data_IF_146945289959
#
_entry.id   IF_146945289959
#
_cell.length_a   1.000
_cell.length_b   1.000
_cell.length_c   1.000
_cell.angle_alpha   90.00
_cell.angle_beta   90.00
_cell.angle_gamma   90.00
#
_symmetry.space_group_name_H-M   'P 1'
#
loop_
_entity.id
_entity.type
_entity.pdbx_description
1 polymer ?
#
# COMPACT_ATOMS: atom_id res chain seq x y z
N UNK A 1 15.48 15.12 35.42
CA UNK A 1 15.93 14.82 34.15
C UNK A 1 14.36 15.11 33.49
N UNK A 2 14.14 16.47 32.47
CA UNK A 2 12.84 16.41 31.73
C UNK A 2 13.35 15.62 30.33
N UNK A 3 11.90 15.06 30.71
CA UNK A 3 11.66 13.94 29.22
C UNK A 3 11.73 14.99 28.10
N UNK A 4 11.98 14.05 27.02
CA UNK A 4 12.60 14.46 25.63
C UNK A 4 10.89 15.56 25.18
N UNK A 5 11.14 16.32 24.14
CA UNK A 5 10.08 16.63 23.67
C UNK A 5 9.24 15.78 22.21
N UNK A 6 8.23 15.06 22.80
CA UNK A 6 7.62 13.51 21.89
C UNK A 6 7.17 14.40 20.45
N UNK A 7 7.51 13.38 19.36
CA UNK A 7 7.64 12.65 17.96
C UNK A 7 6.50 13.71 17.31
N UNK A 8 5.53 14.89 17.41
CA UNK A 8 5.08 15.77 16.76
C UNK A 8 6.05 16.73 16.12
N UNK A 9 6.98 16.99 16.53
CA UNK A 9 8.37 17.52 15.67
C UNK A 9 8.68 16.67 14.42
N UNK A 10 8.69 15.82 15.05
CA UNK A 10 9.61 14.47 13.62
C UNK A 10 8.76 14.50 12.38
N UNK A 11 6.93 14.70 12.69
CA UNK A 11 6.45 14.31 11.51
C UNK A 11 6.08 15.93 11.13
N UNK A 12 6.64 16.77 11.25
CA UNK A 12 6.40 17.99 10.61
C UNK A 12 7.60 18.57 10.05
N UNK A 13 8.66 17.97 9.69
CA UNK A 13 10.08 17.88 9.08
C UNK A 13 9.53 17.06 7.48
N UNK A 14 8.38 16.68 7.16
CA UNK A 14 8.16 16.40 5.61
C UNK A 14 7.81 17.27 4.89
N UNK A 15 7.07 18.81 5.60
CA UNK A 15 7.39 19.81 4.17
C UNK A 15 7.99 20.35 4.34
N UNK A 16 9.96 20.13 4.58
CA UNK A 16 10.74 20.75 3.96
C UNK A 16 11.39 19.95 3.03
N UNK A 17 10.66 18.56 2.57
CA UNK A 17 10.80 18.55 1.08
C UNK A 17 9.81 19.35 0.22
N UNK A 18 8.60 19.93 0.61
CA UNK A 18 8.08 20.68 -0.44
C UNK A 18 8.25 21.91 -0.64
N UNK A 19 9.47 22.53 0.47
CA UNK A 19 9.91 24.16 0.64
C UNK A 19 8.71 24.85 1.69
N UNK A 20 7.56 23.64 2.21
CA UNK A 20 6.99 24.38 3.36
C UNK A 20 7.97 24.80 4.42
N UNK A 21 7.77 25.77 4.93
CA UNK A 21 8.18 26.08 6.47
C UNK A 21 7.35 25.42 7.66
N UNK A 22 8.06 25.25 8.50
CA UNK A 22 6.77 25.07 9.70
C UNK A 22 7.41 25.77 10.69
N UNK A 23 6.08 26.37 11.75
CA UNK A 23 6.50 27.03 12.88
C UNK A 23 5.41 26.49 13.81
N UNK A 24 6.16 25.64 15.37
CA UNK A 24 5.45 25.17 16.35
C UNK A 24 4.94 26.42 17.35
N UNK A 25 3.89 26.40 17.84
CA UNK A 25 4.01 26.84 19.20
C UNK A 25 3.76 25.79 20.54
N UNK A 26 4.09 25.94 21.29
CA UNK A 26 4.55 25.62 22.77
C UNK A 26 3.14 25.92 24.08
N UNK A 27 3.10 24.97 24.86
CA UNK A 27 2.10 25.55 25.61
C UNK A 27 2.79 25.74 27.05
N UNK A 28 2.56 26.77 27.79
CA UNK A 28 3.31 27.66 28.73
C UNK A 28 3.54 26.76 29.81
N UNK A 29 3.22 25.54 30.15
CA UNK A 29 3.16 24.87 31.33
C UNK A 29 4.16 23.47 31.19
N UNK A 30 3.61 22.97 29.81
CA UNK A 30 4.20 21.61 29.92
C UNK A 30 4.66 21.36 28.46
N UNK A 31 5.54 22.48 28.05
CA UNK A 31 6.25 22.60 27.04
C UNK A 31 5.94 21.69 25.29
N UNK A 32 4.63 21.52 25.54
CA UNK A 32 4.08 20.57 24.39
C UNK A 32 3.38 21.69 23.35
N UNK A 33 3.46 21.14 22.33
CA UNK A 33 3.16 21.30 20.96
C UNK A 33 1.49 21.83 21.13
N UNK A 34 0.97 22.98 21.11
CA UNK A 34 -0.56 23.23 21.22
C UNK A 34 -1.01 24.19 20.12
N UNK A 35 -0.11 24.09 18.94
CA UNK A 35 -0.34 24.51 17.57
C UNK A 35 0.51 24.55 16.67
N UNK A 36 0.24 24.99 15.72
CA UNK A 36 1.11 25.39 14.38
C UNK A 36 0.83 26.49 13.30
N UNK A 37 1.77 26.94 12.88
CA UNK A 37 1.70 27.69 11.58
C UNK A 37 2.28 27.02 10.48
N UNK A 38 1.97 27.05 9.14
CA UNK A 38 3.14 26.91 7.94
C UNK A 38 3.01 27.82 7.32
N UNK A 39 3.97 28.08 6.34
CA UNK A 39 4.12 29.14 5.27
C UNK A 39 4.48 28.17 4.34
N UNK A 40 3.77 28.61 2.56
CA UNK A 40 4.38 28.17 1.59
C UNK A 40 5.53 28.87 1.22
N UNK A 41 6.19 27.91 0.08
CA UNK A 41 7.83 28.71 -0.66
C UNK A 41 6.78 29.71 -1.71
N UNK A 42 7.79 30.26 -1.07
CA UNK A 42 7.53 32.05 -2.03
C UNK A 42 6.27 32.75 -1.75
N UNK A 43 5.74 32.19 -0.57
CA UNK A 43 4.81 33.11 0.37
C UNK A 43 5.05 34.57 0.91
N UNK A 44 5.64 35.24 0.87
CA UNK A 44 6.36 36.35 1.44
C UNK A 44 5.95 37.59 1.51
N UNK A 45 5.90 38.45 2.49
CA UNK A 45 5.44 40.11 2.65
C UNK A 45 6.48 40.98 1.69
N UNK A 46 5.85 42.45 1.47
CA UNK A 46 6.47 43.06 1.35
C UNK A 46 8.27 42.87 1.79
N UNK A 47 8.63 42.42 3.05
CA UNK A 47 9.65 42.50 3.71
C UNK A 47 10.52 41.11 2.77
N UNK A 48 9.69 40.63 2.07
CA UNK A 48 10.64 38.86 2.10
C UNK A 48 10.30 37.86 3.68
N UNK A 49 9.82 38.22 4.29
CA UNK A 49 9.59 37.34 5.58
C UNK A 49 8.06 36.72 5.23
N UNK A 50 8.01 35.32 5.35
CA UNK A 50 7.33 34.10 5.47
C UNK A 50 5.53 34.38 5.86
N UNK A 51 4.49 34.54 4.98
CA UNK A 51 3.32 34.52 5.54
C UNK A 51 3.03 33.22 5.90
N UNK A 52 2.37 33.44 7.22
CA UNK A 52 1.81 32.24 8.25
C UNK A 52 0.65 31.91 8.27
N UNK A 53 0.02 30.82 7.92
CA UNK A 53 -1.15 30.18 8.47
C UNK A 53 -0.84 29.59 9.47
N UNK A 54 -1.92 29.15 10.49
CA UNK A 54 -1.90 28.34 11.51
C UNK A 54 -3.27 27.37 10.75
N UNK A 55 -2.74 26.22 10.88
CA UNK A 55 -3.22 25.26 10.68
C UNK A 55 -4.84 24.91 9.94
N UNK A 56 -5.39 25.39 11.53
CA UNK A 56 -7.00 25.41 11.30
C UNK A 56 -7.72 26.69 10.86
N UNK A 57 -6.67 27.99 10.14
CA UNK A 57 -7.22 28.60 9.50
C UNK A 57 -6.81 28.02 7.90
N UNK A 58 -6.04 27.41 7.54
CA UNK A 58 -6.47 27.02 6.64
C UNK A 58 -7.06 25.70 6.25
N UNK A 59 -7.39 25.13 7.09
CA UNK A 59 -8.76 24.00 7.16
C UNK A 59 -9.01 23.11 8.64
N UNK A 60 -10.47 23.13 8.69
CA UNK A 60 -10.36 22.82 9.97
C UNK A 60 -9.86 21.26 10.48
N UNK A 61 -10.07 20.10 9.83
CA UNK A 61 -9.07 19.60 10.10
C UNK A 61 -7.90 19.12 10.54
N UNK A 62 -7.30 20.30 9.71
CA UNK A 62 -5.45 20.52 9.86
C UNK A 62 -5.31 21.67 11.01
N UNK A 63 -6.77 21.25 12.03
CA UNK A 63 -6.40 21.56 13.66
C UNK A 63 -5.38 20.50 14.32
N UNK A 64 -4.36 21.12 15.43
CA UNK A 64 -3.84 19.94 16.24
C UNK A 64 -4.52 19.11 16.41
N UNK A 65 -5.38 19.26 17.38
CA UNK A 65 -6.10 18.28 17.66
C UNK A 65 -6.52 17.46 16.76
N UNK A 66 -6.86 17.44 15.72
CA UNK A 66 -7.74 16.68 14.40
C UNK A 66 -6.29 15.87 13.62
N UNK A 67 -5.11 16.95 13.47
CA UNK A 67 -3.81 15.90 13.01
C UNK A 67 -3.60 14.90 14.26
N UNK A 68 -3.69 14.97 15.61
CA UNK A 68 -3.67 13.87 16.55
C UNK A 68 -4.49 13.46 16.39
N UNK A 69 -5.89 13.03 16.34
CA UNK A 69 -6.78 11.91 16.15
C UNK A 69 -6.36 11.36 14.73
N UNK A 70 -5.97 11.76 14.07
CA UNK A 70 -5.71 11.07 12.91
C UNK A 70 -4.44 10.75 12.87
N UNK A 71 -3.51 11.45 13.21
CA UNK A 71 -2.03 10.63 13.35
C UNK A 71 -1.92 10.33 15.02
N UNK A 72 -1.96 9.11 15.45
CA UNK A 72 -1.96 9.06 17.21
C UNK A 72 -0.31 8.79 17.38
N UNK A 73 0.12 8.88 18.26
CA UNK A 73 1.49 9.05 18.35
C UNK A 73 2.32 7.47 17.38
N UNK A 74 2.81 8.01 16.04
CA UNK A 74 3.21 7.41 15.51
C UNK A 74 4.39 7.92 15.65
N UNK A 75 5.74 7.04 16.27
CA UNK A 75 7.21 6.89 16.14
C UNK A 75 7.93 6.95 15.27
N UNK A 76 7.87 8.14 14.56
CA UNK A 76 8.79 8.24 13.37
C UNK A 76 9.76 7.18 13.70
N UNK A 77 10.07 6.04 13.45
CA UNK A 77 10.84 5.24 12.66
C UNK A 77 11.81 5.98 11.69
N UNK A 78 13.18 6.07 11.98
CA UNK A 78 13.59 7.04 10.85
C UNK A 78 13.56 5.93 9.73
N UNK A 79 13.20 6.15 8.24
CA UNK A 79 13.07 5.25 7.78
C UNK A 79 11.99 3.65 7.90
N UNK A 80 11.01 3.19 7.13
CA UNK A 80 10.37 1.72 7.62
C UNK A 80 12.40 0.89 7.21
N UNK A 81 11.83 0.16 8.39
CA UNK A 81 13.05 -0.89 8.86
C UNK A 81 12.75 -1.28 7.84
N UNK A 82 14.05 -1.46 6.37
CA UNK A 82 14.10 -2.58 5.78
C UNK A 82 13.44 -3.77 5.72
N UNK A 83 12.10 -3.39 5.03
CA UNK A 83 11.13 -4.60 4.62
C UNK A 83 11.77 -5.46 4.06
N UNK A 84 12.33 -6.96 4.55
CA UNK A 84 12.97 -7.52 4.75
C UNK A 84 12.51 -8.60 3.65
N UNK A 85 10.97 -8.27 3.53
CA UNK A 85 9.84 -9.41 2.66
C UNK A 85 8.89 -8.40 1.74
N UNK A 86 9.26 -8.00 0.30
CA UNK A 86 8.56 -7.08 -0.25
C UNK A 86 6.99 -7.71 -0.23
N UNK A 87 6.64 -9.45 -0.36
CA UNK A 87 5.67 -9.46 -0.08
C UNK A 87 5.06 -9.43 0.83
N UNK A 88 5.50 -8.75 1.84
CA UNK A 88 4.97 -8.00 3.42
C UNK A 88 4.00 -6.83 3.59
N UNK A 89 4.18 -5.96 2.94
CA UNK A 89 3.22 -4.72 2.30
C UNK A 89 2.37 -5.14 1.75
N UNK A 90 2.02 -6.10 0.74
CA UNK A 90 1.53 -6.66 -0.41
C UNK A 90 0.17 -7.10 0.66
N UNK A 91 0.97 -8.40 1.43
CA UNK A 91 0.03 -9.03 2.45
C UNK A 91 -1.05 -8.13 2.84
N UNK A 92 -0.18 -7.11 3.60
CA UNK A 92 -0.54 -6.06 4.76
C UNK A 92 -2.00 -5.59 3.78
N UNK A 93 -1.31 -4.84 2.93
CA UNK A 93 -2.45 -4.07 1.81
C UNK A 93 -3.61 -5.13 1.57
N UNK A 94 -3.62 -6.28 1.60
CA UNK A 94 -4.59 -7.17 0.17
C UNK A 94 -5.74 -7.16 1.67
N UNK A 95 -5.05 -7.89 3.23
CA UNK A 95 -5.50 -7.47 4.50
C UNK A 95 -6.41 -6.37 4.77
N UNK A 96 -5.99 -5.36 4.26
CA UNK A 96 -6.34 -4.15 5.19
C UNK A 96 -7.36 -3.92 3.66
N UNK A 97 -7.11 -3.67 2.60
CA UNK A 97 -8.35 -3.53 1.90
C UNK A 97 -9.59 -4.85 2.61
N UNK A 98 -9.43 -5.74 2.12
CA UNK A 98 -10.69 -6.76 2.90
C UNK A 98 -11.11 -6.24 4.13
N UNK A 99 -10.18 -5.65 5.12
CA UNK A 99 -11.01 -5.29 6.41
C UNK A 99 -12.03 -4.00 6.40
N UNK A 100 -11.67 -2.78 5.40
CA UNK A 100 -12.01 -2.02 4.76
C UNK A 100 -13.46 -2.35 4.15
N UNK A 101 -13.46 -3.04 3.06
CA UNK A 101 -14.64 -3.62 2.53
C UNK A 101 -15.46 -4.16 3.56
N UNK A 102 -15.10 -4.89 4.43
CA UNK A 102 -16.04 -5.65 5.54
C UNK A 102 -16.53 -4.76 6.52
N UNK A 103 -16.00 -3.27 6.45
CA UNK A 103 -16.22 -2.55 7.70
C UNK A 103 -17.51 -1.03 7.29
N UNK A 104 -17.00 -1.43 5.62
CA UNK A 104 -18.05 -0.83 4.62
C UNK A 104 -19.57 -1.77 4.39
N UNK A 105 -19.31 -3.07 5.02
CA UNK A 105 -20.80 -3.83 4.62
C UNK A 105 -21.09 -3.60 6.10
N UNK A 106 -20.42 -3.45 7.36
CA UNK A 106 -21.45 -2.85 8.56
C UNK A 106 -21.95 -1.85 8.92
N UNK A 107 -23.26 -1.73 10.17
CA UNK A 107 -23.41 -0.80 10.92
C UNK A 107 -22.66 0.07 11.42
N UNK A 108 -21.44 0.04 11.41
CA UNK A 108 -20.48 0.89 12.02
C UNK A 108 -19.64 2.35 11.10
N UNK A 109 -20.80 2.92 11.59
CA UNK A 109 -20.58 4.42 10.84
C UNK A 109 -19.19 5.13 10.94
N UNK A 110 -18.77 4.73 12.26
CA UNK A 110 -17.58 5.37 12.75
C UNK A 110 -16.49 5.10 11.96
N UNK A 111 -16.28 3.19 12.17
CA UNK A 111 -15.19 3.05 11.66
C UNK A 111 -15.28 3.02 10.37
N UNK A 112 -16.56 3.24 9.82
CA UNK A 112 -16.38 2.98 7.99
C UNK A 112 -16.00 4.74 7.46
N UNK A 113 -16.22 5.76 8.14
CA UNK A 113 -15.96 6.68 7.88
C UNK A 113 -13.99 7.12 8.20
N UNK A 114 -13.57 6.17 9.11
CA UNK A 114 -12.28 5.89 9.16
C UNK A 114 -11.43 5.31 8.43
N UNK A 115 -12.11 4.16 7.93
CA UNK A 115 -11.46 3.60 6.76
C UNK A 115 -11.98 4.65 5.20
N UNK A 116 -12.81 5.09 5.19
CA UNK A 116 -13.08 5.78 3.74
C UNK A 116 -12.18 7.55 4.12
N UNK A 117 -11.75 7.88 5.05
CA UNK A 117 -10.76 8.89 5.71
C UNK A 117 -9.27 8.53 5.43
N UNK A 118 -8.99 7.05 5.34
CA UNK A 118 -7.61 6.50 5.33
C UNK A 118 -7.76 6.23 3.52
N UNK A 119 -8.68 5.59 3.03
CA UNK A 119 -8.59 5.19 1.53
C UNK A 119 -8.18 6.22 0.65
N UNK A 120 -8.88 7.94 1.05
CA UNK A 120 -8.31 9.24 0.58
C UNK A 120 -7.03 9.76 0.67
N UNK A 121 -6.62 9.29 1.75
CA UNK A 121 -5.19 9.54 2.20
C UNK A 121 -4.46 8.89 1.44
N UNK A 122 -4.64 7.36 1.00
CA UNK A 122 -3.84 6.46 0.11
C UNK A 122 -4.18 6.83 -1.33
N UNK A 123 -5.45 6.92 -1.85
CA UNK A 123 -5.48 7.19 -3.24
C UNK A 123 -4.72 8.52 -3.61
N UNK A 124 -4.93 9.45 -2.96
CA UNK A 124 -3.46 10.70 -2.82
C UNK A 124 -1.64 10.54 -2.67
N UNK A 125 -1.77 9.60 -2.30
CA UNK A 125 -0.11 8.95 -1.87
C UNK A 125 0.31 8.30 -3.32
N UNK A 126 -1.04 7.24 -3.79
CA UNK A 126 -0.56 6.30 -4.80
C UNK A 126 -0.47 7.38 -6.02
N UNK A 127 -1.63 8.09 -6.11
CA UNK A 127 -1.42 9.35 -7.44
C UNK A 127 -0.41 10.41 -7.58
N UNK A 128 0.47 10.30 -6.41
CA UNK A 128 1.62 11.14 -6.43
C UNK A 128 3.36 10.57 -6.80
N UNK A 129 2.88 8.97 -6.33
CA UNK A 129 3.86 8.04 -6.39
C UNK A 129 3.71 7.51 -7.67
N UNK A 130 2.77 7.46 -8.62
CA UNK A 130 2.88 6.97 -10.07
C UNK A 130 3.08 8.18 -10.80
N UNK A 131 3.99 7.05 -11.53
CA UNK A 131 4.33 7.84 -13.31
C UNK A 131 3.30 7.20 -14.55
N UNK A 132 3.37 7.59 -15.46
CA UNK A 132 3.11 7.58 -16.65
C UNK A 132 1.73 8.01 -16.70
N UNK A 133 0.51 7.18 -17.98
CA UNK A 133 -0.58 7.45 -18.56
C UNK A 133 -1.72 7.76 -17.78
N UNK A 134 -2.09 6.63 -16.88
CA UNK A 134 -2.93 6.93 -15.47
C UNK A 134 -2.64 7.46 -14.60
N UNK A 135 -1.59 8.50 -14.52
CA UNK A 135 -1.79 9.29 -12.83
C UNK A 135 -2.77 10.05 -13.25
N UNK A 136 -2.88 10.91 -14.13
CA UNK A 136 -3.77 11.91 -14.67
C UNK A 136 -5.24 11.57 -13.57
N UNK A 137 -5.88 10.38 -14.04
CA UNK A 137 -7.04 9.59 -13.47
C UNK A 137 -6.57 9.27 -12.09
N UNK A 138 -5.73 9.14 -11.87
CA UNK A 138 -5.72 9.02 -10.03
C UNK A 138 -5.68 10.01 -9.74
N UNK A 139 -5.14 11.29 -9.91
CA UNK A 139 -5.22 12.67 -9.58
C UNK A 139 -6.39 12.71 -9.62
N UNK A 140 -7.70 12.70 -10.58
CA UNK A 140 -9.11 13.33 -10.29
C UNK A 140 -9.90 12.20 -9.64
N UNK A 141 -9.28 10.86 -9.51
CA UNK A 141 -10.19 10.08 -8.36
C UNK A 141 -9.72 10.69 -7.19
N UNK A 142 -8.49 10.92 -6.82
CA UNK A 142 -8.18 11.05 -5.65
C UNK A 142 -8.83 12.51 -4.74
N UNK A 143 -8.87 13.75 -5.73
CA UNK A 143 -9.41 15.06 -5.78
C UNK A 143 -11.51 15.12 -5.83
N UNK A 144 -11.83 13.47 -6.62
CA UNK A 144 -13.09 13.49 -6.33
C UNK A 144 -13.54 12.53 -5.25
N UNK A 145 -13.17 11.79 -4.70
CA UNK A 145 -12.74 11.08 -3.69
C UNK A 145 -12.86 11.73 -2.15
N UNK A 146 -11.65 12.84 -2.44
CA UNK A 146 -11.43 13.67 -1.08
C UNK A 146 -12.76 14.57 -0.92
N UNK A 147 -13.66 14.98 -1.72
CA UNK A 147 -15.20 15.20 -1.48
C UNK A 147 -16.12 14.19 -1.19
N UNK A 148 -15.85 13.22 -1.43
CA UNK A 148 -16.80 11.98 -0.66
C UNK A 148 -16.62 11.74 0.52
N UNK A 149 -15.25 11.91 0.85
CA UNK A 149 -14.98 11.55 2.55
C UNK A 149 -15.45 13.04 3.45
N UNK A 150 -16.31 14.12 2.89
CA UNK A 150 -16.64 14.78 3.45
C UNK A 150 -17.97 14.33 4.30
N UNK A 151 -17.92 14.27 5.55
CA UNK A 151 -18.85 13.56 6.57
C UNK A 151 -18.98 14.49 8.01
N UNK A 152 -20.24 14.66 8.33
CA UNK A 152 -20.65 15.04 9.68
C UNK A 152 -20.35 13.81 10.32
N UNK A 153 -20.30 12.60 10.27
CA UNK A 153 -19.93 11.36 11.01
C UNK A 153 -18.57 11.41 11.83
N UNK A 154 -18.43 11.56 13.00
CA UNK A 154 -17.07 11.70 13.55
C UNK A 154 -16.24 9.85 12.69
N UNK A 155 -15.00 10.43 12.36
CA UNK A 155 -14.65 9.10 11.87
C UNK A 155 -13.57 8.68 13.36
N UNK A 156 -13.74 7.47 12.99
CA UNK A 156 -12.59 6.06 14.24
C UNK A 156 -11.48 6.37 13.18
N UNK A 157 -10.79 7.11 13.61
CA UNK A 157 -9.30 6.94 12.97
C UNK A 157 -8.14 5.37 13.62
N UNK A 158 -8.95 5.14 14.70
CA UNK A 158 -7.68 4.11 15.13
C UNK A 158 -8.93 2.56 14.69
N UNK A 159 -9.60 2.75 14.35
CA UNK A 159 -10.32 1.88 13.43
C UNK A 159 -9.50 1.05 11.85
N UNK A 160 -8.71 2.19 11.29
CA UNK A 160 -8.63 2.32 10.03
C UNK A 160 -6.13 2.12 10.03
N UNK A 161 -6.34 2.37 11.01
CA UNK A 161 -4.86 2.34 11.35
C UNK A 161 -4.30 1.29 10.31
N UNK A 162 -4.45 -0.03 10.85
CA UNK A 162 -3.76 -1.00 9.59
C UNK A 162 -3.94 -0.58 8.18
N UNK A 163 -4.93 -0.08 7.68
CA UNK A 163 -5.20 0.39 6.15
C UNK A 163 -4.19 1.88 5.84
N UNK A 164 -3.76 2.46 6.83
CA UNK A 164 -2.66 3.83 6.80
C UNK A 164 -1.22 3.44 6.90
N UNK A 165 -1.39 2.48 7.60
CA UNK A 165 0.21 1.56 7.96
C UNK A 165 0.42 0.82 6.22
N UNK A 166 -0.38 -0.02 6.17
CA UNK A 166 -0.49 -0.58 4.91
C UNK A 166 -0.05 0.47 3.84
N UNK A 167 -0.89 1.11 3.55
CA UNK A 167 -0.60 2.02 2.05
C UNK A 167 0.44 3.23 2.56
N UNK A 168 1.21 3.23 3.53
CA UNK A 168 2.12 3.75 3.63
C UNK A 168 3.24 2.93 3.09
N UNK A 169 3.40 1.70 3.98
CA UNK A 169 4.09 0.81 3.62
C UNK A 169 4.49 0.45 2.09
N UNK A 170 3.62 0.44 1.12
CA UNK A 170 3.59 0.50 0.16
C UNK A 170 3.99 1.12 -1.03
N UNK A 171 3.69 2.63 -0.25
CA UNK A 171 4.40 3.68 -1.34
C UNK A 171 5.87 3.78 -1.16
N UNK A 172 6.15 3.02 -0.23
CA UNK A 172 7.89 3.19 0.02
C UNK A 172 7.94 2.09 -0.44
N UNK A 173 7.57 1.29 -0.75
CA UNK A 173 8.05 -0.20 -1.45
C UNK A 173 8.11 -0.30 -3.00
N UNK A 174 7.26 0.96 -3.61
CA UNK A 174 7.04 0.96 -4.90
C UNK A 174 7.98 1.09 -6.17
N UNK A 175 8.92 0.13 -6.45
CA UNK A 175 9.33 0.52 -7.31
C UNK A 175 8.87 -1.40 -7.95
N UNK A 176 8.10 -1.91 -7.87
CA UNK A 176 7.64 -3.43 -8.44
C UNK A 176 6.71 -3.71 -9.56
N UNK A 177 6.97 -4.84 -10.23
CA UNK A 177 6.35 -5.13 -11.58
C UNK A 177 4.73 -4.63 -11.98
N UNK A 178 4.65 -4.27 -13.61
CA UNK A 178 3.26 -3.44 -13.09
C UNK A 178 1.78 -4.30 -12.75
N UNK A 179 2.24 -5.68 -12.55
CA UNK A 179 0.82 -6.29 -12.61
C UNK A 179 0.73 -6.28 -11.13
N UNK A 180 1.35 -6.43 -10.18
CA UNK A 180 1.26 -5.99 -8.47
C UNK A 180 0.19 -4.47 -8.45
N UNK A 181 0.97 -3.87 -8.98
CA UNK A 181 0.23 -1.91 -9.47
C UNK A 181 -1.29 -2.02 -10.48
N UNK A 182 -1.50 -2.65 -10.85
CA UNK A 182 -2.76 -2.71 -11.78
C UNK A 182 -3.32 -4.04 -10.40
N UNK A 183 -3.19 -4.85 -9.89
CA UNK A 183 -4.16 -5.50 -8.96
C UNK A 183 -4.74 -4.40 -7.61
N UNK A 184 -3.42 -3.65 -7.03
CA UNK A 184 -3.99 -2.60 -6.79
C UNK A 184 -4.83 -1.19 -6.89
N UNK A 185 -4.81 -0.87 -8.08
CA UNK A 185 -5.65 -0.50 -8.81
C UNK A 185 -6.93 -1.02 -8.54
N UNK A 186 -7.23 -2.21 -9.58
CA UNK A 186 -8.47 -2.59 -9.09
C UNK A 186 -8.94 -2.92 -7.69
N UNK A 187 -8.10 -3.55 -7.04
CA UNK A 187 -8.72 -3.22 -5.49
C UNK A 187 -9.46 -1.80 -5.21
N UNK A 188 -8.87 -0.63 -5.12
CA UNK A 188 -8.96 0.68 -4.98
C UNK A 188 -10.35 0.77 -6.07
N UNK A 189 -10.86 0.43 -7.15
CA UNK A 189 -11.55 0.37 -7.97
C UNK A 189 -13.30 -0.28 -7.09
N UNK A 190 -13.36 -1.21 -6.64
CA UNK A 190 -13.66 -2.10 -5.64
C UNK A 190 -14.38 -1.23 -4.52
N UNK A 191 -13.33 -0.75 -4.06
CA UNK A 191 -13.03 -0.23 -2.37
C UNK A 191 -14.10 1.72 -3.05
N UNK A 192 -13.69 1.97 -4.12
CA UNK A 192 -14.41 3.18 -4.33
C UNK A 192 -15.76 2.84 -4.63
N UNK A 193 -16.21 2.05 -5.54
CA UNK A 193 -17.85 1.46 -5.32
C UNK A 193 -18.53 1.19 -3.93
N UNK A 194 -17.52 0.23 -3.22
CA UNK A 194 -18.10 0.32 -1.98
C UNK A 194 -18.65 1.20 -1.03
N UNK A 195 -17.75 2.60 -1.13
CA UNK A 195 -17.81 3.76 -0.42
C UNK A 195 -19.03 4.50 -1.86
N UNK A 196 -19.23 4.22 -2.24
CA UNK A 196 -20.64 4.76 -2.84
C UNK A 196 -22.05 4.57 -2.51
N UNK A 197 -21.86 3.24 -2.54
CA UNK A 197 -22.97 2.27 -1.86
C UNK A 197 -23.13 2.39 -0.94
N UNK A 198 -22.16 2.42 0.35
CA UNK A 198 -22.32 2.88 1.67
C UNK A 198 -22.55 4.55 1.97
N UNK A 199 -22.16 5.12 1.04
CA UNK A 199 -23.03 6.66 1.20
C UNK A 199 -24.67 6.39 0.46
N UNK A 200 -25.08 5.94 -0.57
CA UNK A 200 -26.24 6.00 -1.15
C UNK A 200 -27.17 4.79 0.13
N UNK A 201 -26.77 4.19 0.98
CA UNK A 201 -27.72 3.46 2.15
C UNK A 201 -28.07 4.44 2.74
N UNK A 202 -26.98 5.31 3.52
CA UNK A 202 -27.48 6.45 4.38
C UNK A 202 -27.61 7.84 3.82
N UNK A 203 -28.01 7.97 2.78
CA UNK A 203 -28.55 9.60 2.16
C UNK A 203 -27.95 10.23 1.93
N UNK A 204 -26.67 10.07 1.96
CA UNK A 204 -25.49 10.72 1.57
C UNK A 204 -25.25 11.31 -0.08
N UNK A 205 -25.62 11.56 -0.89
CA UNK A 205 -26.27 11.81 -1.86
C UNK A 205 -25.01 12.64 -2.57
N UNK A 206 -24.78 13.69 -2.16
CA UNK A 206 -23.23 14.42 -2.53
C UNK A 206 -22.35 13.83 -2.38
N UNK A 207 -21.75 13.02 -1.21
CA UNK A 207 -21.28 12.22 -1.23
C UNK A 207 -20.71 10.82 -2.26
N UNK A 208 -22.08 10.12 -2.22
CA UNK A 208 -22.11 9.17 -3.42
C UNK A 208 -22.09 8.99 -4.67
N UNK A 209 -22.11 10.44 -4.79
CA UNK A 209 -22.16 11.23 -5.85
C UNK A 209 -20.67 11.54 -6.34
N UNK A 210 -19.72 11.73 -5.25
CA UNK A 210 -18.45 12.45 -5.45
C UNK A 210 -17.77 11.13 -5.41
N UNK A 211 -18.11 9.44 -4.66
CA UNK A 211 -17.38 7.85 -4.64
C UNK A 211 -17.73 7.72 -6.39
N UNK A 212 -18.70 8.05 -6.60
CA UNK A 212 -19.06 7.39 -7.84
C UNK A 212 -18.47 7.97 -9.18
N UNK A 213 -17.75 9.38 -8.94
CA UNK A 213 -17.17 10.43 -9.91
C UNK A 213 -15.78 9.99 -9.34
N UNK A 214 -15.02 9.07 -8.50
CA UNK A 214 -13.99 8.87 -8.46
C UNK A 214 -13.72 7.71 -8.66
N UNK A 215 -15.02 6.43 -8.42
CA UNK A 215 -15.09 4.68 -8.85
C UNK A 215 -14.74 5.44 -10.66
N UNK A 216 -15.77 6.14 -11.24
CA UNK A 216 -15.63 6.16 -12.89
C UNK A 216 -13.81 6.45 -13.17
N UNK A 217 -13.03 7.30 -12.44
CA UNK A 217 -11.56 7.75 -12.39
C UNK A 217 -11.29 6.73 -12.75
N UNK A 218 -10.69 5.99 -11.05
CA UNK A 218 -10.01 4.89 -10.71
C UNK A 218 -10.45 3.66 -12.11
N UNK A 219 -11.48 3.62 -12.46
CA UNK A 219 -11.80 2.25 -13.41
C UNK A 219 -11.44 3.11 -15.07
N UNK A 220 -11.61 4.25 -15.62
CA UNK A 220 -10.50 4.72 -16.43
C UNK A 220 -8.97 4.67 -16.33
N UNK A 221 -8.35 4.87 -15.45
CA UNK A 221 -7.08 4.69 -15.27
C UNK A 221 -6.61 2.92 -15.14
N UNK A 222 -7.45 2.60 -14.20
CA UNK A 222 -7.14 0.99 -14.16
C UNK A 222 -7.51 0.52 -15.70
N UNK A 223 -8.23 0.40 -16.24
CA UNK A 223 -8.69 0.41 -17.44
C UNK A 223 -6.84 0.46 -18.41
N UNK A 224 -6.53 1.70 -18.34
CA UNK A 224 -5.37 2.12 -19.48
C UNK A 224 -4.28 1.19 -18.76
N UNK A 225 -4.02 0.89 -17.86
CA UNK A 225 -3.23 -0.19 -17.24
C UNK A 225 -3.24 -1.59 -17.16
N UNK A 226 -4.72 -2.18 -17.45
CA UNK A 226 -4.83 -3.54 -17.34
C UNK A 226 -5.06 -4.20 -18.48
N UNK A 227 -5.49 -3.34 -19.65
CA UNK A 227 -6.24 -3.56 -21.04
C UNK A 227 -4.54 -4.34 -21.86
N UNK A 228 -3.27 -3.68 -21.61
CA UNK A 228 -2.02 -4.10 -22.22
C UNK A 228 -1.85 -5.26 -21.70
N UNK A 229 -1.57 -5.40 -20.45
CA UNK A 229 -1.48 -6.37 -20.01
C UNK A 229 -1.93 -7.73 -19.74
N UNK A 230 -3.03 -7.28 -19.95
CA UNK A 230 -4.23 -8.57 -20.15
C UNK A 230 -3.89 -9.50 -21.58
N UNK A 231 -3.80 -8.52 -22.18
CA UNK A 231 -3.64 -8.60 -23.58
C UNK A 231 -2.22 -9.30 -23.96
N UNK A 232 -1.14 -8.91 -23.52
CA UNK A 232 0.27 -9.67 -23.35
C UNK A 232 0.12 -11.23 -22.45
N UNK A 233 -0.67 -11.25 -21.20
CA UNK A 233 -0.89 -12.20 -20.73
C UNK A 233 -1.60 -13.22 -21.73
N UNK A 234 -2.58 -13.12 -22.10
CA UNK A 234 -3.44 -13.80 -23.22
C UNK A 234 -2.62 -14.27 -24.70
N UNK A 235 -1.89 -13.49 -24.79
CA UNK A 235 -0.88 -13.90 -26.12
C UNK A 235 0.21 -15.01 -25.33
N UNK A 236 0.49 -14.82 -24.07
CA UNK A 236 1.34 -15.97 -23.84
C UNK A 236 0.51 -17.10 -23.22
N UNK A 237 -0.42 -17.36 -23.77
CA UNK A 237 -1.28 -18.51 -23.35
C UNK A 237 -0.32 -19.81 -23.57
N UNK A 238 -0.49 -20.80 -22.29
CA UNK A 238 -0.41 -21.93 -22.28
C UNK A 238 -0.73 -22.53 -23.71
N UNK A 239 0.02 -23.97 -23.99
CA UNK A 239 -0.83 -24.93 -24.94
C UNK A 239 -2.13 -25.30 -24.42
N UNK A 240 -2.76 -26.21 -25.39
CA UNK A 240 -4.49 -26.27 -24.91
C UNK A 240 -4.30 -27.75 -24.02
N UNK A 241 -3.88 -28.45 -24.23
CA UNK A 241 -3.74 -29.48 -23.13
C UNK A 241 -3.93 -28.75 -21.58
N UNK A 242 -2.92 -27.76 -21.69
CA UNK A 242 -2.64 -26.86 -20.00
C UNK A 242 -3.60 -26.18 -20.25
N UNK A 243 -4.19 -25.69 -20.75
CA UNK A 243 -5.62 -24.89 -20.45
C UNK A 243 -6.43 -25.55 -20.31
N UNK A 244 -7.11 -26.81 -21.03
CA UNK A 244 -8.27 -27.67 -20.61
C UNK A 244 -7.83 -27.88 -18.79
N UNK A 245 -6.64 -28.23 -18.72
CA UNK A 245 -6.35 -29.00 -17.04
C UNK A 245 -6.92 -27.95 -16.22
N UNK A 246 -6.44 -26.59 -16.57
CA UNK A 246 -6.79 -25.76 -15.77
C UNK A 246 -8.64 -25.22 -15.54
N UNK A 247 -9.24 -25.52 -16.62
CA UNK A 247 -10.69 -25.25 -17.12
C UNK A 247 -10.95 -26.62 -16.27
N UNK A 248 -10.50 -27.73 -15.75
CA UNK A 248 -11.25 -28.74 -14.99
C UNK A 248 -10.77 -27.91 -13.78
N UNK A 249 -9.43 -27.87 -13.44
CA UNK A 249 -9.43 -27.30 -11.55
C UNK A 249 -10.14 -26.33 -11.33
N UNK A 250 -10.97 -24.79 -12.32
CA UNK A 250 -11.77 -24.32 -11.78
C UNK A 250 -13.06 -24.95 -11.91
N UNK A 251 -13.70 -25.40 -12.72
CA UNK A 251 -14.90 -25.84 -12.91
C UNK A 251 -15.17 -26.88 -11.08
N UNK A 252 -13.91 -27.20 -10.55
CA UNK A 252 -13.67 -28.19 -9.29
C UNK A 252 -13.27 -27.09 -8.15
N UNK A 253 -12.87 -26.54 -8.04
CA UNK A 253 -12.32 -25.45 -6.85
C UNK A 253 -13.26 -24.16 -6.91
N UNK A 254 -14.10 -24.09 -7.84
CA UNK A 254 -15.06 -23.24 -8.05
C UNK A 254 -16.37 -23.20 -8.67
N UNK A 255 -17.15 -24.27 -8.73
CA UNK A 255 -17.95 -24.96 -9.27
C UNK A 255 -19.33 -24.06 -9.66
N UNK A 256 -19.69 -22.77 -8.72
CA UNK A 256 -20.73 -22.22 -8.68
C UNK A 256 -20.39 -21.09 -9.80
N UNK A 257 -18.77 -20.76 -9.89
CA UNK A 257 -18.69 -19.70 -10.87
C UNK A 257 -18.29 -20.13 -11.69
N UNK A 258 -17.76 -21.50 -12.29
CA UNK A 258 -17.09 -22.14 -13.06
C UNK A 258 -17.55 -21.43 -14.64
N UNK A 259 -18.86 -21.64 -14.73
CA UNK A 259 -19.38 -21.05 -16.32
C UNK A 259 -19.10 -19.67 -16.48
N UNK A 260 -19.18 -18.60 -15.57
CA UNK A 260 -19.27 -17.60 -16.16
C UNK A 260 -17.50 -16.94 -15.92
N UNK A 261 -16.66 -17.49 -15.05
CA UNK A 261 -15.05 -17.85 -15.38
C UNK A 261 -14.70 -18.05 -16.49
N UNK A 262 -15.07 -19.46 -17.49
CA UNK A 262 -14.79 -19.94 -18.59
C UNK A 262 -15.46 -18.94 -19.41
N UNK A 263 -16.39 -18.12 -20.15
CA UNK A 263 -16.66 -17.36 -20.57
C UNK A 263 -16.23 -15.94 -21.06
N UNK A 264 -15.59 -15.28 -19.61
CA UNK A 264 -15.08 -14.29 -19.42
C UNK A 264 -13.49 -14.16 -20.32
N UNK A 265 -13.49 -12.93 -21.03
CA UNK A 265 -13.22 -12.76 -21.76
C UNK A 265 -11.17 -12.20 -21.17
N UNK A 266 -11.30 -12.83 -20.20
CA UNK A 266 -9.81 -12.35 -19.20
C UNK A 266 -9.78 -14.16 -19.33
N UNK A 267 -10.30 -14.90 -19.31
CA UNK A 267 -9.69 -16.31 -19.34
C UNK A 267 -8.58 -16.76 -20.38
N UNK A 268 -8.35 -16.33 -20.90
CA UNK A 268 -7.27 -17.03 -21.98
C UNK A 268 -5.99 -16.00 -20.81
N UNK A 269 -6.33 -14.58 -20.24
CA UNK A 269 -4.91 -14.35 -19.39
C UNK A 269 -4.68 -14.89 -17.97
N UNK A 270 -5.90 -15.53 -17.37
CA UNK A 270 -5.88 -15.98 -16.50
C UNK A 270 -5.17 -18.06 -16.59
N UNK A 271 -5.07 -18.38 -17.91
CA UNK A 271 -4.67 -19.56 -17.68
C UNK A 271 -3.16 -19.49 -17.89
N UNK A 272 -2.71 -18.13 -18.45
CA UNK A 272 -0.67 -17.63 -18.54
C UNK A 272 -0.60 -17.87 -16.58
N UNK A 273 -1.75 -17.15 -16.13
CA UNK A 273 -1.62 -16.56 -14.38
C UNK A 273 -1.33 -17.70 -13.62
N UNK A 274 -1.86 -18.88 -14.01
CA UNK A 274 -1.89 -19.93 -13.45
C UNK A 274 -0.79 -20.87 -13.39
N UNK A 275 -0.56 -20.76 -15.23
CA UNK A 275 1.06 -20.90 -15.04
C UNK A 275 1.94 -20.72 -14.61
N UNK A 276 2.03 -19.49 -14.51
CA UNK A 276 3.10 -18.67 -13.80
C UNK A 276 3.34 -19.31 -12.37
N UNK A 277 1.73 -19.38 -11.79
CA UNK A 277 1.57 -19.44 -10.32
C UNK A 277 2.42 -20.99 -10.19
N UNK A 278 1.71 -21.98 -11.09
CA UNK A 278 2.31 -22.97 -10.61
C UNK A 278 3.92 -23.48 -10.63
N UNK A 279 4.68 -22.50 -11.80
CA UNK A 279 5.92 -22.58 -12.23
C UNK A 279 6.57 -21.70 -10.34
N UNK A 280 6.00 -20.89 -10.16
CA UNK A 280 6.04 -20.18 -8.74
C UNK A 280 5.71 -21.37 -7.65
N UNK A 281 5.63 -22.38 -7.69
CA UNK A 281 5.36 -23.75 -6.78
C UNK A 281 4.14 -23.55 -5.96
N UNK A 282 3.02 -23.13 -6.50
CA UNK A 282 1.83 -22.92 -6.40
C UNK A 282 0.61 -23.91 -6.67
N UNK A 283 -0.22 -24.65 -5.99
CA UNK A 283 -1.23 -25.42 -6.93
C UNK A 283 -2.47 -25.17 -7.45
N UNK A 284 -2.53 -25.18 -9.09
CA UNK A 284 -3.63 -24.13 -8.95
C UNK A 284 -5.28 -24.59 -8.95
N UNK A 285 -5.16 -25.56 -7.97
CA UNK A 285 -6.22 -25.77 -7.40
C UNK A 285 -6.85 -25.31 -6.38
N UNK A 286 -5.99 -25.14 -5.07
CA UNK A 286 -5.90 -24.93 -4.00
C UNK A 286 -5.96 -23.50 -3.85
N UNK A 287 -5.29 -23.22 -4.61
CA UNK A 287 -4.94 -21.49 -5.23
C UNK A 287 -6.17 -20.70 -5.55
N UNK A 288 -7.11 -21.55 -6.48
CA UNK A 288 -7.86 -21.14 -7.25
C UNK A 288 -8.96 -21.13 -6.09
N UNK A 289 -9.21 -22.16 -5.25
CA UNK A 289 -10.10 -21.99 -3.67
C UNK A 289 -9.75 -21.22 -2.76
N UNK A 290 -8.88 -21.03 -2.39
CA UNK A 290 -8.10 -19.86 -1.35
C UNK A 290 -8.65 -18.33 -2.25
N UNK A 291 -7.91 -17.94 -3.34
CA UNK A 291 -8.67 -17.01 -4.34
C UNK A 291 -10.15 -16.68 -4.08
N UNK A 292 -11.00 -17.79 -4.25
CA UNK A 292 -12.23 -18.16 -4.99
C UNK A 292 -13.09 -18.00 -3.64
N UNK A 293 -12.75 -17.69 -2.47
CA UNK A 293 -13.85 -17.99 -1.38
C UNK A 293 -15.02 -16.30 -0.63
N UNK A 294 -13.53 -15.50 -2.04
CA UNK A 294 -14.66 -14.17 -1.51
C UNK A 294 -15.68 -13.85 -2.11
N UNK A 295 -16.59 -13.37 -1.45
CA UNK A 295 -17.89 -12.72 -2.32
C UNK A 295 -17.70 -11.46 -3.37
N UNK A 296 -16.43 -11.30 -3.49
CA UNK A 296 -16.24 -10.43 -5.08
C UNK A 296 -16.61 -11.40 -5.76
N UNK A 297 -16.28 -12.20 -6.06
CA UNK A 297 -16.87 -13.30 -7.25
C UNK A 297 -18.53 -13.37 -7.52
N UNK A 298 -18.98 -13.30 -6.88
CA UNK A 298 -20.52 -13.37 -6.99
C UNK A 298 -20.91 -11.70 -7.48
N UNK A 299 -20.33 -11.05 -6.92
CA UNK A 299 -20.75 -10.12 -7.89
C UNK A 299 -19.87 -9.15 -9.47
N UNK A 300 -19.12 -9.92 -9.26
CA UNK A 300 -17.74 -8.96 -10.15
C UNK A 300 -18.43 -9.46 -11.59
N UNK A 301 -18.79 -8.47 -12.57
CA UNK A 301 -19.05 -8.62 -14.11
C UNK A 301 -18.20 -9.41 -14.59
N UNK A 302 -16.36 -9.07 -14.30
CA UNK A 302 -15.23 -9.69 -14.99
C UNK A 302 -14.70 -10.55 -14.16
N UNK A 303 -15.39 -12.32 -13.67
CA UNK A 303 -14.43 -12.53 -12.65
C UNK A 303 -13.13 -13.48 -12.47
N UNK A 304 -12.73 -13.49 -14.03
CA UNK A 304 -11.81 -14.20 -14.59
C UNK A 304 -10.14 -13.22 -14.76
N UNK A 305 -10.76 -11.82 -14.50
CA UNK A 305 -9.79 -10.85 -14.26
C UNK A 305 -9.76 -10.64 -12.81
N UNK A 306 -10.44 -11.11 -12.47
CA UNK A 306 -10.75 -10.41 -10.44
C UNK A 306 -9.12 -11.82 -10.19
N UNK A 307 -9.71 -13.03 -10.78
CA UNK A 307 -8.80 -14.03 -10.48
C UNK A 307 -7.20 -13.54 -10.84
N UNK A 308 -7.02 -12.77 -11.87
CA UNK A 308 -5.86 -12.94 -12.67
C UNK A 308 -5.15 -11.87 -11.66
N UNK A 309 -5.59 -10.92 -10.70
CA UNK A 309 -5.05 -9.90 -10.33
C UNK A 309 -4.74 -10.48 -8.66
N UNK A 310 -5.58 -11.58 -8.27
CA UNK A 310 -5.33 -11.96 -7.28
C UNK A 310 -4.80 -12.66 -6.72
N UNK A 311 -4.24 -13.71 -7.95
CA UNK A 311 -3.38 -14.65 -8.09
C UNK A 311 -1.79 -13.89 -8.36
N UNK A 312 -1.81 -12.64 -9.29
CA UNK A 312 -0.28 -12.29 -9.47
C UNK A 312 -0.48 -11.50 -7.80
N UNK A 313 -0.92 -10.93 -7.18
CA UNK A 313 -0.83 -10.31 -5.80
C UNK A 313 -0.78 -11.04 -5.07
N UNK A 314 -0.51 -12.66 -5.59
CA UNK A 314 0.21 -13.67 -4.45
C UNK A 314 2.06 -13.65 -4.45
N UNK A 315 2.46 -13.82 -3.20
CA UNK A 315 4.46 -13.88 -2.85
C UNK A 315 4.57 -15.03 -3.80
N UNK A 316 5.79 -15.53 -4.51
CA UNK A 316 5.99 -16.44 -5.06
C UNK A 316 7.00 -17.29 -3.90
N UNK A 317 5.97 -18.46 -3.64
CA UNK A 317 6.95 -19.34 -2.53
C UNK A 317 8.29 -19.91 -2.76
N UNK A 318 8.41 -20.17 -4.26
CA UNK A 318 10.31 -20.25 -4.25
C UNK A 318 10.75 -19.58 -3.89
N UNK A 319 10.22 -18.23 -4.46
CA UNK A 319 11.34 -16.82 -3.24
C UNK A 319 11.16 -16.78 -2.08
N UNK A 320 10.45 -16.86 -1.80
CA UNK A 320 10.17 -16.76 -0.25
C UNK A 320 10.99 -18.14 0.18
N UNK A 321 11.24 -19.44 -0.27
CA UNK A 321 11.37 -20.12 0.50
C UNK A 321 13.05 -20.36 -0.09
N UNK A 322 13.77 -19.60 -0.43
CA UNK A 322 15.06 -19.61 -1.03
C UNK A 322 15.48 -18.49 0.06
N UNK A 323 14.48 -17.54 0.36
CA UNK A 323 14.75 -16.59 1.01
C UNK A 323 14.84 -16.47 2.75
N UNK A 324 13.86 -17.91 2.88
CA UNK A 324 14.12 -18.10 4.23
C UNK A 324 15.33 -19.50 4.83
N UNK A 325 15.62 -19.96 3.94
CA UNK A 325 17.12 -20.59 4.11
C UNK A 325 18.32 -19.89 4.13
N UNK A 326 18.23 -18.48 2.92
CA UNK A 326 19.39 -17.63 3.16
C UNK A 326 19.19 -17.27 4.37
N UNK A 327 17.88 -16.38 5.27
CA UNK A 327 17.98 -16.14 6.39
C UNK A 327 18.64 -17.13 7.41
N UNK A 328 18.33 -18.19 7.58
CA UNK A 328 18.82 -18.94 8.31
C UNK A 328 19.96 -19.30 8.36
N UNK A 329 20.66 -19.17 7.46
CA UNK A 329 22.04 -19.40 7.38
C UNK A 329 23.12 -18.12 7.21
N UNK A 330 22.18 -17.01 7.20
CA UNK A 330 23.17 -15.76 7.79
C UNK A 330 22.90 -15.68 9.28
N UNK A 331 22.18 -16.23 9.91
CA UNK A 331 22.01 -16.31 11.34
C UNK A 331 22.70 -17.49 12.07
N UNK A 332 22.89 -18.35 11.12
CA UNK A 332 24.28 -19.57 11.69
C UNK A 332 25.79 -18.80 11.73
N UNK A 333 25.85 -18.00 10.41
CA UNK A 333 27.36 -17.01 10.57
C UNK A 333 27.89 -16.59 11.03
N UNK A 334 26.77 -15.61 11.91
CA UNK A 334 27.44 -14.49 13.16
C UNK A 334 27.46 -14.99 14.41
N UNK A 335 27.24 -16.54 14.84
CA UNK A 335 27.75 -17.21 15.98
C UNK A 335 29.26 -17.76 15.97
N UNK A 336 29.98 -17.57 14.87
CA UNK A 336 31.12 -18.17 15.37
C UNK A 336 32.24 -16.93 15.31
N UNK A 337 32.63 -16.56 16.81
CA UNK A 337 33.40 -15.73 17.45
C UNK A 337 35.43 -16.13 17.03
N UNK A 338 35.68 -15.14 16.61
CA UNK A 338 36.89 -14.77 15.94
C UNK A 338 38.27 -15.24 17.06
N UNK A 339 38.74 -16.12 17.02
CA UNK A 339 39.99 -17.01 17.90
C UNK A 339 41.02 -15.77 17.63
N UNK A 340 41.59 -15.33 18.62
CA UNK A 340 43.01 -14.19 18.17
C UNK A 340 44.28 -15.13 18.08
N UNK A 341 44.91 -14.78 16.66
CA UNK A 341 46.01 -15.43 16.45
C UNK A 341 46.87 -14.84 17.72
N UNK A 342 47.67 -16.41 18.00
CA UNK A 342 48.78 -15.81 18.87
C UNK A 342 49.61 -15.40 18.41
N UNK A 343 50.64 -14.21 18.87
CA UNK A 343 51.69 -13.48 18.55
C UNK A 343 53.18 -14.18 18.80
N UNK A 344 53.65 -13.90 17.04
CA UNK A 344 55.18 -14.33 17.12
C UNK A 344 55.95 -13.77 17.83
N UNK A 345 56.98 -14.34 18.61
CA UNK A 345 58.35 -13.32 19.22
C UNK A 345 59.56 -13.76 18.23
N UNK A 346 59.86 -11.94 18.26
CA UNK A 346 61.03 -11.56 17.12
C UNK A 346 62.23 -12.28 17.64
N UNK A 347 62.92 -13.29 16.75
CA UNK A 347 64.27 -13.59 16.67
C UNK A 347 65.28 -12.80 15.89
N UNK A 348 66.16 -11.87 16.40
CA UNK A 348 66.91 -11.23 16.28
C UNK A 348 68.38 -11.94 14.62
N UNK A 349 68.55 -10.94 13.81
CA UNK A 349 69.48 -11.77 13.17
C UNK A 349 71.11 -12.14 13.76
N UNK A 350 72.01 -13.17 13.93
CA UNK A 350 73.06 -12.92 14.29
C UNK A 350 74.04 -12.64 12.65
N UNK A 351 75.14 -11.45 13.23
CA UNK A 351 75.84 -11.02 12.27
C UNK A 351 76.98 -12.00 11.66
N UNK A 352 77.16 -12.61 10.26
CA UNK A 352 78.42 -12.75 9.40
C UNK A 352 78.72 -11.90 8.68
N UNK A 353 79.97 -11.26 8.85
CA UNK A 353 81.49 -11.07 8.14
C UNK A 353 81.47 -12.07 7.64
N UNK A 354 82.09 -12.06 6.61
CA UNK A 354 83.60 -12.42 5.25
C UNK A 354 83.32 -11.37 4.56
N UNK A 355 84.61 -11.29 4.35
CA UNK A 355 85.53 -10.60 3.25
C UNK A 355 85.82 -11.25 2.00
N UNK A 356 86.25 -11.07 1.04
CA UNK A 356 87.25 -11.08 -0.13
C UNK A 356 86.98 -9.62 -0.63
#
# INVERSE_FOLDING_TARGET
>A
MPRRPGAVCSGLDRGTSLGIKVKTRLGPETGDVIGYSLAAPGDTNAAGEPVWYGGSKLAPDLSINRIRERLPDQEVADHPQYVADPAEPWRHTTTAIQAARTVLGSDDDAAAQGHLAAFGDALYNIASATTGPHRAELRAAAMAFNRARRSATRADHQAATALRKAAKELAHASNEPGGLAISLLFATVHLARAAAKWHEQRGHEQQAAAAEEAFRHLQAGYQQAATPALADLAHRAPRAATASRYEQDVRVALPDHADRILADPAWTALTTTLAHAETAGHSPRRLLAEVGTQRELDSAEHPAEVLNWRITAQPNRRTQAARMRSATSGSAAMSATPHPPATPVAMRPEERSRHR
#
